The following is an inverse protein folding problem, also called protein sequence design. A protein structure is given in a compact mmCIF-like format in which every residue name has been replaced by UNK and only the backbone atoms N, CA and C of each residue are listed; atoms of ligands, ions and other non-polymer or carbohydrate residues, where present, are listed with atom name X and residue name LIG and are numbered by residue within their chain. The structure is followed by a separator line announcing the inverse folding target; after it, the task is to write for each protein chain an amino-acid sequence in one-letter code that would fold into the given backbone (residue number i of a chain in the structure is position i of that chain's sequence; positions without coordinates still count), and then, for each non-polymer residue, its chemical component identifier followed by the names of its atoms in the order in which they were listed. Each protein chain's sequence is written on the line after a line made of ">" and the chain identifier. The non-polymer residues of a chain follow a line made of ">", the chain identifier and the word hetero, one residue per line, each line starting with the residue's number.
data_IF_205204845580
#
_entry.id   IF_205204845580
#
_cell.length_a   1.000
_cell.length_b   1.000
_cell.length_c   1.000
_cell.angle_alpha   90.00
_cell.angle_beta   90.00
_cell.angle_gamma   90.00
#
_symmetry.space_group_name_H-M   'P 1'
#
loop_
_entity.id
_entity.type
_entity.pdbx_description
1 polymer ?
#
# COMPACT_ATOMS: atom_id res chain seq x y z
N UNK A 1 -10.11 35.99 76.68
CA UNK A 1 -10.95 36.62 75.05
C UNK A 1 -11.71 35.33 74.38
N UNK A 2 -13.04 35.42 73.97
CA UNK A 2 -14.34 35.09 73.87
C UNK A 2 -13.90 34.37 72.33
N UNK A 3 -13.58 32.93 71.82
CA UNK A 3 -14.31 32.24 71.33
C UNK A 3 -15.12 30.69 71.64
N UNK A 4 -16.13 30.49 71.92
CA UNK A 4 -17.43 29.78 72.05
C UNK A 4 -17.09 28.52 70.98
N UNK A 5 -16.44 27.09 71.09
CA UNK A 5 -16.41 26.12 70.69
C UNK A 5 -18.50 25.61 70.77
N UNK A 6 -19.08 25.62 69.35
CA UNK A 6 -20.46 25.55 69.57
C UNK A 6 -20.03 23.66 69.45
N UNK A 7 -20.90 22.90 69.94
CA UNK A 7 -20.84 21.59 69.10
C UNK A 7 -22.18 21.19 68.76
N UNK A 8 -21.99 19.53 68.02
CA UNK A 8 -22.40 19.25 66.61
C UNK A 8 -24.44 18.84 65.96
N UNK A 9 -24.48 18.24 65.87
CA UNK A 9 -25.60 17.30 65.40
C UNK A 9 -25.57 17.04 63.80
N UNK A 10 -25.01 15.37 63.57
CA UNK A 10 -25.30 14.78 62.43
C UNK A 10 -26.99 14.20 62.49
N UNK A 11 -27.63 14.04 61.03
CA UNK A 11 -28.91 13.54 61.27
C UNK A 11 -28.59 12.23 60.24
N UNK A 12 -28.86 10.81 60.46
CA UNK A 12 -29.11 9.69 59.66
C UNK A 12 -30.42 10.54 58.81
N UNK A 13 -30.50 10.12 57.73
CA UNK A 13 -31.98 10.39 56.87
C UNK A 13 -31.35 9.02 55.36
N UNK A 14 -31.67 7.89 55.73
CA UNK A 14 -32.50 6.88 54.74
C UNK A 14 -33.38 7.23 53.70
N UNK A 15 -33.34 6.73 53.00
CA UNK A 15 -34.56 6.44 52.02
C UNK A 15 -35.10 7.39 50.92
N UNK A 16 -35.18 6.92 49.33
CA UNK A 16 -36.15 7.03 48.51
C UNK A 16 -36.25 7.51 47.51
N UNK A 17 -35.32 7.96 46.36
CA UNK A 17 -35.73 8.26 45.09
C UNK A 17 -36.21 7.62 44.20
N UNK A 18 -37.25 6.50 44.21
CA UNK A 18 -37.87 5.85 43.18
C UNK A 18 -39.73 6.61 43.05
N UNK A 19 -39.24 7.07 42.13
CA UNK A 19 -40.86 7.08 40.93
C UNK A 19 -40.03 8.28 39.87
N UNK A 20 -40.07 8.14 38.61
CA UNK A 20 -41.23 7.47 37.80
C UNK A 20 -40.59 6.94 36.57
N UNK A 21 -40.81 5.52 35.94
CA UNK A 21 -40.46 5.32 34.94
C UNK A 21 -41.55 6.03 33.81
N UNK A 22 -40.48 5.84 32.46
CA UNK A 22 -40.80 5.39 31.29
C UNK A 22 -40.36 5.52 29.60
N UNK A 23 -40.04 4.32 29.61
CA UNK A 23 -40.01 4.14 27.52
C UNK A 23 -38.61 5.08 27.43
N UNK A 24 -37.35 4.21 26.86
CA UNK A 24 -36.98 3.85 26.22
C UNK A 24 -35.97 2.75 26.33
N UNK A 25 -36.13 1.76 26.47
CA UNK A 25 -34.30 0.56 25.99
C UNK A 25 -34.40 0.76 24.80
N UNK A 26 -33.61 2.05 23.99
CA UNK A 26 -33.35 2.28 22.81
C UNK A 26 -31.91 1.64 22.78
N UNK A 27 -32.32 0.27 22.74
CA UNK A 27 -31.20 -0.91 22.29
C UNK A 27 -30.15 0.04 21.35
N UNK A 28 -29.01 0.53 21.71
CA UNK A 28 -27.59 0.98 21.15
C UNK A 28 -27.20 -0.76 20.50
N UNK A 29 -27.55 -1.29 20.02
CA UNK A 29 -27.24 -2.02 19.09
C UNK A 29 -25.92 -1.61 18.18
N UNK A 30 -25.03 -1.26 18.65
CA UNK A 30 -23.86 -0.90 17.98
C UNK A 30 -23.75 -2.26 17.18
N UNK A 31 -24.76 -2.56 16.35
CA UNK A 31 -24.90 -3.36 15.06
C UNK A 31 -23.79 -2.65 13.96
N UNK A 32 -22.46 -3.04 14.59
CA UNK A 32 -21.34 -2.38 13.70
C UNK A 32 -21.06 -3.93 12.82
N UNK A 33 -22.08 -4.67 12.28
CA UNK A 33 -21.22 -5.41 11.27
C UNK A 33 -20.60 -4.24 10.29
N UNK A 34 -19.08 -4.43 10.89
CA UNK A 34 -17.77 -4.19 10.55
C UNK A 34 -18.05 -5.03 9.33
N UNK A 35 -18.67 -4.51 8.07
CA UNK A 35 -18.58 -5.40 6.75
C UNK A 35 -17.57 -4.88 6.09
N UNK A 36 -16.20 -5.21 6.41
CA UNK A 36 -15.08 -4.65 5.59
C UNK A 36 -15.56 -4.78 4.30
N UNK A 37 -15.37 -3.57 3.73
CA UNK A 37 -15.94 -3.07 2.57
C UNK A 37 -14.90 -4.33 1.50
N UNK A 38 -15.88 -5.30 1.02
CA UNK A 38 -15.23 -6.21 -0.04
C UNK A 38 -15.72 -5.57 -1.41
N UNK A 39 -14.43 -4.91 -1.96
CA UNK A 39 -14.89 -4.27 -3.38
C UNK A 39 -14.56 -5.68 -4.16
N UNK A 40 -16.12 -5.76 -4.54
CA UNK A 40 -16.74 -7.00 -5.57
C UNK A 40 -15.98 -6.97 -7.14
N UNK A 41 -15.48 -7.46 -7.12
CA UNK A 41 -14.90 -7.62 -8.52
C UNK A 41 -12.93 -7.57 -8.75
N UNK A 42 -13.20 -8.10 -9.91
CA UNK A 42 -11.69 -8.13 -10.39
C UNK A 42 -10.74 -7.56 -10.52
N UNK A 43 -11.21 -5.69 -10.78
CA UNK A 43 -10.90 -4.46 -11.50
C UNK A 43 -10.42 -3.53 -10.49
N UNK A 44 -9.95 -4.04 -8.65
CA UNK A 44 -9.37 -3.20 -7.84
C UNK A 44 -8.06 -3.27 -7.80
N UNK A 45 -7.28 -2.45 -7.51
CA UNK A 45 -5.87 -2.69 -7.38
C UNK A 45 -5.28 -1.46 -6.29
N UNK A 46 -4.18 -1.88 -5.76
CA UNK A 46 -3.31 -0.87 -4.67
C UNK A 46 -2.24 -0.80 -5.39
N UNK A 47 -1.73 0.73 -5.45
CA UNK A 47 -0.63 1.36 -5.71
C UNK A 47 0.08 1.80 -4.79
N UNK A 48 0.63 1.12 -4.01
CA UNK A 48 1.84 0.92 -2.85
C UNK A 48 3.10 2.37 -3.33
N UNK A 49 3.15 2.90 -4.62
CA UNK A 49 4.80 3.55 -5.19
C UNK A 49 5.79 2.28 -4.98
N UNK A 50 6.30 2.99 -5.67
CA UNK A 50 8.37 2.74 -5.75
C UNK A 50 8.89 2.33 -4.51
N UNK A 51 7.92 1.95 -3.52
CA UNK A 51 8.85 1.80 -1.76
C UNK A 51 8.76 0.03 -2.30
N UNK A 52 7.84 -0.28 -2.33
CA UNK A 52 7.31 -1.84 -1.65
C UNK A 52 8.41 -2.80 -1.88
N UNK A 53 9.51 -2.83 -3.31
CA UNK A 53 9.82 -3.56 -3.59
C UNK A 53 11.22 -3.18 -2.62
N UNK A 54 12.04 -2.33 -2.39
CA UNK A 54 12.69 -2.22 -1.17
C UNK A 54 12.34 -2.61 0.51
N UNK A 55 11.33 -2.73 0.68
CA UNK A 55 10.69 -3.33 1.94
C UNK A 55 11.82 -4.58 2.59
N UNK A 56 11.43 -4.86 3.52
CA UNK A 56 12.15 -6.42 4.54
C UNK A 56 11.35 -7.48 3.50
N UNK A 57 11.45 -8.37 3.97
CA UNK A 57 10.13 -9.52 3.41
C UNK A 57 9.39 -9.43 4.77
N UNK A 58 9.43 -8.84 6.00
CA UNK A 58 8.14 -9.16 6.41
C UNK A 58 7.04 -7.97 6.06
N UNK A 59 7.79 -6.70 6.11
CA UNK A 59 7.20 -5.79 5.29
C UNK A 59 6.39 -5.54 4.26
N UNK A 60 6.71 -6.52 3.26
CA UNK A 60 6.63 -6.61 1.82
C UNK A 60 5.43 -7.52 2.46
N UNK A 61 5.57 -8.65 3.28
CA UNK A 61 4.45 -9.64 3.28
C UNK A 61 3.11 -8.85 3.86
N UNK A 62 3.58 -7.99 5.07
CA UNK A 62 2.42 -7.56 5.67
C UNK A 62 1.63 -6.43 5.02
N UNK A 63 2.07 -5.72 4.04
CA UNK A 63 1.49 -4.39 3.58
C UNK A 63 0.75 -5.62 2.17
N UNK A 64 1.34 -6.77 1.62
CA UNK A 64 0.22 -7.55 0.47
C UNK A 64 -0.46 -8.11 1.26
N UNK A 65 -0.72 -8.64 2.16
CA UNK A 65 -1.37 -9.78 3.23
C UNK A 65 -2.72 -8.39 2.96
N UNK A 66 -2.19 -7.13 4.11
CA UNK A 66 -3.96 -6.23 4.02
C UNK A 66 -3.79 -5.63 2.54
N UNK A 67 -3.01 -5.23 1.35
CA UNK A 67 -3.99 -5.06 0.57
C UNK A 67 -4.67 -6.80 -0.24
N UNK A 68 -4.31 -7.57 0.30
CA UNK A 68 -5.19 -9.06 0.11
C UNK A 68 -6.68 -8.87 0.76
N UNK A 69 -6.63 -8.21 1.89
CA UNK A 69 -7.62 -8.34 2.84
C UNK A 69 -8.37 -7.28 2.69
N UNK A 70 -8.20 -6.42 2.08
CA UNK A 70 -9.27 -5.37 1.23
C UNK A 70 -10.11 -6.14 0.14
N UNK A 71 -9.85 -7.21 -0.38
CA UNK A 71 -9.95 -8.00 -1.34
C UNK A 71 -9.66 -7.33 -2.97
N UNK A 72 -8.65 -6.27 -2.75
CA UNK A 72 -7.59 -6.08 -4.12
C UNK A 72 -7.28 -7.45 -5.18
N UNK A 73 -7.03 -7.24 -5.77
CA UNK A 73 -6.89 -8.01 -6.57
C UNK A 73 -5.43 -7.40 -8.05
N UNK A 74 -5.43 -6.35 -7.46
CA UNK A 74 -4.05 -6.08 -8.69
C UNK A 74 -3.29 -5.18 -7.45
N UNK A 75 -1.79 -5.23 -7.73
CA UNK A 75 -0.70 -4.66 -7.35
C UNK A 75 -0.45 -3.47 -8.79
N UNK A 76 -0.19 -2.49 -8.17
CA UNK A 76 0.60 -1.50 -9.36
C UNK A 76 2.26 -1.74 -8.93
N UNK A 77 3.06 -2.08 -10.02
CA UNK A 77 4.34 -2.36 -9.37
C UNK A 77 5.15 -1.30 -10.27
N UNK A 78 6.22 -0.42 -9.42
CA UNK A 78 7.22 0.54 -10.28
C UNK A 78 8.30 0.07 -10.29
N UNK A 79 8.88 -0.64 -11.64
CA UNK A 79 10.08 -0.93 -12.04
C UNK A 79 10.62 0.36 -12.78
N UNK A 80 12.01 0.82 -11.72
CA UNK A 80 13.08 1.54 -12.59
C UNK A 80 13.64 0.79 -13.13
N UNK A 81 13.61 1.23 -14.32
CA UNK A 81 14.61 0.93 -15.47
C UNK A 81 16.30 1.10 -14.87
N UNK A 82 16.59 3.15 -14.39
CA UNK A 82 17.84 3.14 -13.44
C UNK A 82 18.23 2.08 -12.46
N UNK A 83 17.05 1.27 -12.10
CA UNK A 83 17.59 0.20 -10.87
C UNK A 83 17.92 -1.20 -11.30
N UNK A 84 17.61 -1.43 -12.65
CA UNK A 84 17.48 -2.74 -13.02
C UNK A 84 18.96 -2.54 -13.96
N UNK A 85 19.42 -1.38 -14.46
CA UNK A 85 20.19 -1.29 -15.34
C UNK A 85 21.15 -0.09 -15.08
N UNK A 86 21.65 -0.35 -13.95
CA UNK A 86 22.47 1.01 -13.43
C UNK A 86 23.78 1.58 -14.24
N UNK A 87 24.49 0.20 -14.33
CA UNK A 87 25.69 -0.10 -15.46
C UNK A 87 25.54 0.18 -16.98
N UNK A 88 24.99 -0.03 -17.40
CA UNK A 88 25.11 -0.45 -19.09
C UNK A 88 23.69 -0.91 -19.36
N UNK A 89 23.61 -1.85 -21.16
CA UNK A 89 22.72 -2.46 -21.49
C UNK A 89 22.48 -4.09 -21.41
N UNK A 90 23.72 -4.64 -21.04
CA UNK A 90 24.41 -5.67 -20.94
C UNK A 90 23.73 -6.75 -19.52
N UNK A 91 23.82 -5.89 -18.56
CA UNK A 91 23.69 -6.36 -17.13
C UNK A 91 22.34 -5.81 -16.09
N UNK A 92 21.57 -6.78 -15.70
CA UNK A 92 19.98 -6.33 -14.91
C UNK A 92 20.49 -7.25 -13.79
N UNK A 93 19.61 -6.45 -13.16
CA UNK A 93 19.59 -6.50 -11.57
C UNK A 93 18.05 -6.64 -11.16
N UNK A 94 17.30 -7.58 -11.08
CA UNK A 94 16.55 -8.05 -11.69
C UNK A 94 15.47 -8.72 -10.45
N UNK A 95 17.04 -9.38 -9.21
CA UNK A 95 16.73 -9.62 -7.95
C UNK A 95 15.63 -9.38 -7.28
N UNK A 96 15.44 -7.98 -6.74
CA UNK A 96 14.25 -7.16 -6.00
C UNK A 96 12.89 -7.14 -6.81
N UNK A 97 12.80 -7.10 -8.24
CA UNK A 97 11.72 -6.98 -9.13
C UNK A 97 11.18 -8.47 -8.62
N UNK A 98 12.39 -10.10 -8.97
CA UNK A 98 11.64 -10.99 -9.20
C UNK A 98 10.66 -11.39 -7.35
N UNK A 99 11.09 -10.92 -6.44
CA UNK A 99 11.23 -10.86 -5.08
C UNK A 99 9.91 -10.54 -5.22
N UNK A 100 9.47 -9.21 -5.54
CA UNK A 100 8.29 -8.78 -5.27
C UNK A 100 6.84 -9.12 -6.11
N UNK A 101 7.46 -9.33 -7.14
CA UNK A 101 6.93 -10.08 -8.13
C UNK A 101 6.18 -11.33 -7.87
N UNK A 102 7.46 -12.53 -7.31
CA UNK A 102 7.03 -13.81 -6.25
C UNK A 102 5.77 -13.67 -5.42
N UNK A 103 6.15 -12.56 -4.55
CA UNK A 103 5.61 -12.31 -3.21
C UNK A 103 4.02 -11.62 -3.64
N UNK A 104 3.62 -10.81 -4.67
CA UNK A 104 2.79 -10.44 -5.20
C UNK A 104 1.73 -11.80 -6.23
N UNK A 105 2.27 -12.58 -6.61
CA UNK A 105 2.07 -13.69 -7.53
C UNK A 105 1.82 -14.77 -6.15
N UNK A 106 2.24 -15.11 -5.31
CA UNK A 106 1.74 -16.17 -4.23
C UNK A 106 0.69 -15.86 -3.79
N UNK A 107 -0.20 -14.50 -3.12
CA UNK A 107 -1.12 -14.39 -2.97
C UNK A 107 -2.52 -14.34 -4.12
N UNK A 108 -1.86 -14.93 -5.32
CA UNK A 108 -3.34 -15.00 -5.98
C UNK A 108 -3.44 -13.39 -6.81
N UNK A 109 -3.02 -12.09 -6.37
CA UNK A 109 -3.44 -11.29 -7.42
C UNK A 109 -2.73 -10.89 -8.39
N UNK A 110 -2.61 -10.12 -9.29
CA UNK A 110 -2.18 -9.85 -10.63
C UNK A 110 -0.97 -8.32 -10.32
N UNK A 111 0.07 -8.25 -11.04
CA UNK A 111 0.70 -7.34 -11.50
C UNK A 111 0.38 -6.38 -12.48
N UNK A 112 0.14 -5.11 -12.47
CA UNK A 112 -0.08 -4.43 -13.67
C UNK A 112 2.07 -3.64 -12.93
N UNK A 113 2.82 -3.65 -13.88
CA UNK A 113 4.24 -3.61 -13.84
C UNK A 113 3.76 -2.26 -14.95
N UNK A 114 4.38 -1.24 -14.19
CA UNK A 114 5.34 -0.04 -15.03
C UNK A 114 6.49 -0.04 -14.91
N UNK A 115 6.94 0.34 -16.43
CA UNK A 115 8.39 -0.12 -16.97
C UNK A 115 9.35 1.63 -16.87
N UNK A 116 9.58 2.36 -15.61
CA UNK A 116 9.77 4.16 -15.37
C UNK A 116 11.21 4.89 -15.62
N UNK A 117 11.38 5.63 -15.97
CA UNK A 117 12.95 6.50 -16.16
C UNK A 117 13.54 5.96 -16.65
N UNK A 118 14.84 6.33 -16.53
CA UNK A 118 15.64 6.45 -17.92
C UNK A 118 17.50 6.32 -17.04
N UNK A 119 18.25 4.92 -17.11
CA UNK A 119 19.51 5.06 -16.36
C UNK A 119 20.86 6.30 -16.69
N UNK A 120 21.36 6.69 -16.26
CA UNK A 120 22.15 7.66 -16.71
C UNK A 120 22.89 7.52 -17.93
N UNK A 121 23.30 6.04 -18.64
CA UNK A 121 23.72 5.84 -19.83
C UNK A 121 23.07 5.91 -21.17
N UNK A 122 21.74 6.00 -20.62
CA UNK A 122 20.36 5.97 -21.70
C UNK A 122 19.90 7.38 -22.26
N UNK A 123 20.52 8.56 -21.04
CA UNK A 123 19.35 9.25 -21.24
C UNK A 123 19.58 10.71 -22.45
N UNK A 124 18.87 11.26 -22.56
CA UNK A 124 19.47 12.84 -23.77
C UNK A 124 20.22 13.34 -23.26
N UNK A 125 21.20 14.21 -24.17
CA UNK A 125 22.08 14.97 -23.09
C UNK A 125 21.36 16.40 -23.08
N UNK A 126 20.39 16.61 -23.64
CA UNK A 126 19.38 18.11 -23.31
C UNK A 126 19.07 17.81 -21.91
N UNK A 127 19.00 16.61 -20.99
CA UNK A 127 18.35 16.94 -19.74
C UNK A 127 18.89 15.38 -19.44
N UNK A 128 20.28 14.95 -19.40
CA UNK A 128 21.10 14.13 -18.51
C UNK A 128 21.29 13.84 -17.03
N UNK A 129 20.93 15.52 -16.44
CA UNK A 129 20.69 15.17 -14.64
C UNK A 129 19.61 14.40 -14.29
N UNK A 130 18.47 14.34 -14.99
CA UNK A 130 17.28 14.20 -14.78
C UNK A 130 16.81 12.62 -14.77
N UNK A 131 16.73 11.68 -14.34
CA UNK A 131 16.14 10.22 -14.50
C UNK A 131 14.43 10.22 -15.57
N UNK A 132 13.77 11.15 -15.09
CA UNK A 132 12.85 11.59 -16.22
C UNK A 132 13.32 12.25 -17.38
N UNK A 133 14.25 12.45 -17.87
CA UNK A 133 14.57 12.53 -19.07
C UNK A 133 14.50 11.64 -19.92
N UNK A 134 13.75 11.18 -20.73
CA UNK A 134 13.55 10.00 -21.72
C UNK A 134 14.91 10.27 -22.32
N UNK A 135 14.99 8.50 -22.59
CA UNK A 135 16.15 7.85 -23.79
C UNK A 135 16.44 8.44 -25.08
N UNK A 136 17.89 8.68 -25.08
CA UNK A 136 18.34 8.97 -26.48
C UNK A 136 17.85 8.24 -27.60
N UNK A 137 17.62 6.64 -27.20
CA UNK A 137 17.17 5.93 -28.43
C UNK A 137 16.08 5.05 -27.71
N UNK A 138 14.77 5.55 -28.16
CA UNK A 138 13.51 4.79 -27.73
C UNK A 138 13.78 3.15 -27.95
N UNK A 139 14.44 2.66 -28.95
CA UNK A 139 14.83 0.87 -29.52
C UNK A 139 15.66 1.04 -27.79
N UNK A 140 16.53 1.47 -27.27
CA UNK A 140 16.73 0.88 -25.80
C UNK A 140 16.24 0.78 -24.75
N UNK A 141 14.98 1.85 -24.95
CA UNK A 141 13.65 1.70 -23.75
C UNK A 141 12.85 0.33 -24.27
N UNK A 142 12.53 0.35 -25.59
CA UNK A 142 12.16 -0.89 -25.74
C UNK A 142 12.64 -2.58 -25.38
N UNK A 143 13.98 -2.21 -26.10
CA UNK A 143 14.62 -3.53 -25.66
C UNK A 143 14.38 -4.07 -23.89
N UNK A 144 14.87 -2.72 -23.12
CA UNK A 144 14.76 -2.88 -21.73
C UNK A 144 12.73 -3.32 -21.18
N UNK A 145 11.80 -2.93 -21.90
CA UNK A 145 10.73 -3.09 -22.10
C UNK A 145 10.66 -4.67 -22.50
N UNK A 146 10.83 -5.31 -23.56
CA UNK A 146 10.86 -6.83 -24.16
C UNK A 146 11.45 -7.19 -23.18
N UNK A 147 12.36 -7.06 -22.83
CA UNK A 147 13.18 -7.89 -21.35
C UNK A 147 12.52 -8.41 -20.07
N UNK A 148 11.91 -7.46 -19.84
CA UNK A 148 11.03 -7.26 -18.50
C UNK A 148 10.15 -8.32 -19.44
N UNK A 149 8.96 -8.04 -20.12
CA UNK A 149 8.13 -8.77 -20.50
C UNK A 149 8.51 -10.16 -21.42
N UNK A 150 9.24 -10.86 -21.47
CA UNK A 150 10.01 -12.22 -21.92
C UNK A 150 10.18 -12.94 -20.11
N UNK A 151 10.54 -11.76 -19.38
CA UNK A 151 11.18 -12.30 -18.22
C UNK A 151 9.90 -13.02 -17.19
N UNK A 152 8.66 -12.03 -17.12
CA UNK A 152 7.91 -11.99 -16.53
C UNK A 152 6.36 -12.58 -16.88
N UNK A 153 6.40 -12.95 -18.24
CA UNK A 153 5.07 -13.43 -19.09
C UNK A 153 5.27 -14.70 -18.44
N UNK A 154 5.84 -15.95 -18.22
CA UNK A 154 6.15 -16.97 -17.56
C UNK A 154 5.30 -17.35 -16.62
N UNK A 155 5.75 -16.10 -15.33
CA UNK A 155 4.95 -16.17 -14.28
C UNK A 155 3.84 -15.43 -13.55
N UNK A 156 3.01 -15.22 -15.26
CA UNK A 156 1.73 -15.02 -14.88
C UNK A 156 1.43 -13.00 -15.39
N UNK A 157 3.26 -12.28 -15.44
CA UNK A 157 2.48 -10.62 -15.47
C UNK A 157 2.68 -10.83 -16.93
N UNK A 158 1.13 -10.11 -17.58
CA UNK A 158 0.82 -9.85 -18.65
C UNK A 158 0.29 -8.38 -19.06
N UNK A 159 0.49 -7.49 -17.90
CA UNK A 159 0.10 -5.92 -18.12
C UNK A 159 0.76 -5.30 -17.41
N UNK A 160 1.65 -4.44 -19.02
CA UNK A 160 2.21 -3.25 -18.75
C UNK A 160 1.83 -1.98 -18.56
N UNK A 161 1.72 -1.11 -17.82
CA UNK A 161 2.44 0.36 -17.98
C UNK A 161 3.61 0.98 -18.91
N UNK A 162 3.32 1.50 -19.57
CA UNK A 162 4.91 2.39 -20.52
C UNK A 162 4.76 3.76 -20.17
N UNK A 163 5.85 4.25 -19.03
CA UNK A 163 6.04 5.40 -19.08
C UNK A 163 5.22 6.90 -18.30
N UNK A 164 5.51 6.85 -17.26
CA UNK A 164 4.38 7.53 -16.07
C UNK A 164 5.08 8.81 -15.29
N UNK A 165 5.75 9.55 -16.14
CA UNK A 165 6.56 11.01 -15.73
C UNK A 165 6.70 11.90 -16.73
#
# INVERSE_FOLDING_TARGET
>A
MKRLLRIPRLPLVALSVLLVMLATACGFQTGGNGATPTVSGTKVGVSPGGGLMWESDADLAHDLDNAAATGAKWIRLDVNWTGVQPTGPATFQWSYVDRAVGAIRARGMNVLMTLDYTPAWARQASCASSMYCPPANPATYAAFAGAAAARYAPVGVHSYEIWNE
#
